data_IF_721721709451
#
_entry.id   IF_721721709451
#
_cell.length_a   1.000
_cell.length_b   1.000
_cell.length_c   1.000
_cell.angle_alpha   90.00
_cell.angle_beta   90.00
_cell.angle_gamma   90.00
#
_symmetry.space_group_name_H-M   'P 1'
#
loop_
_entity.id
_entity.type
_entity.pdbx_description
1 polymer ?
#
# COMPACT_ATOMS: atom_id res chain seq x y z
N UNK A 1 13.72 27.34 7.30
CA UNK A 1 14.37 27.59 7.85
C UNK A 1 14.96 26.64 9.35
N UNK A 2 14.51 26.18 10.20
CA UNK A 2 14.33 25.39 11.18
C UNK A 2 14.78 24.60 10.30
N UNK A 3 13.67 23.59 9.68
CA UNK A 3 13.42 22.21 9.66
C UNK A 3 14.54 21.75 9.15
N UNK A 4 15.44 22.62 7.89
CA UNK A 4 16.39 21.97 7.16
C UNK A 4 17.55 22.17 7.77
N UNK A 5 17.85 23.10 9.68
CA UNK A 5 19.34 23.09 10.46
C UNK A 5 18.58 21.52 11.41
N UNK A 6 17.51 21.53 11.37
CA UNK A 6 16.97 20.36 12.20
C UNK A 6 17.52 18.56 11.80
N UNK A 7 16.98 18.55 10.30
CA UNK A 7 17.43 17.32 9.52
C UNK A 7 18.95 17.08 9.38
N UNK A 8 19.49 18.27 9.09
CA UNK A 8 21.03 18.50 8.66
C UNK A 8 21.74 17.77 9.93
N UNK A 9 21.67 18.29 11.20
CA UNK A 9 21.98 18.37 12.34
C UNK A 9 21.73 16.67 12.78
N UNK A 10 20.70 16.18 12.60
CA UNK A 10 20.44 14.63 13.03
C UNK A 10 20.84 13.65 11.72
N UNK A 11 20.94 14.11 10.28
CA UNK A 11 22.31 13.18 9.74
C UNK A 11 23.21 13.37 9.92
N UNK A 12 24.00 14.66 10.50
CA UNK A 12 25.47 14.55 10.45
C UNK A 12 25.69 14.52 11.79
N UNK A 13 25.25 15.25 12.38
CA UNK A 13 25.41 14.91 14.08
C UNK A 13 25.07 13.80 15.02
N UNK A 14 23.76 13.19 15.20
CA UNK A 14 23.46 12.26 15.50
C UNK A 14 23.46 10.76 15.02
N UNK A 15 22.77 10.93 13.72
CA UNK A 15 23.57 9.72 12.72
C UNK A 15 24.63 9.88 12.45
N UNK A 16 25.52 10.46 12.12
CA UNK A 16 27.24 10.65 12.30
C UNK A 16 27.30 10.02 10.88
N UNK A 17 26.20 10.92 9.62
CA UNK A 17 26.59 10.70 8.20
C UNK A 17 27.48 11.45 7.76
N UNK A 18 28.32 10.89 7.05
CA UNK A 18 29.53 11.85 6.25
C UNK A 18 28.62 12.95 5.57
N UNK A 19 28.82 14.09 6.03
CA UNK A 19 28.34 15.56 5.27
C UNK A 19 29.03 15.61 3.82
N UNK A 20 30.42 14.90 3.32
CA UNK A 20 30.39 14.48 2.01
C UNK A 20 29.26 13.53 1.19
N UNK A 21 29.13 12.44 1.76
CA UNK A 21 27.89 11.95 1.41
C UNK A 21 26.24 12.61 0.89
N UNK A 22 26.33 13.23 1.38
CA UNK A 22 24.72 14.28 1.61
C UNK A 22 24.88 15.00 -0.04
N UNK A 23 23.71 14.89 -0.03
CA UNK A 23 23.47 16.14 -1.18
C UNK A 23 22.25 16.19 -1.17
N UNK A 24 21.40 17.74 -1.75
CA UNK A 24 20.53 18.49 -1.48
C UNK A 24 19.86 18.73 -2.82
N UNK A 25 18.90 18.32 -2.64
CA UNK A 25 17.43 19.10 -4.01
C UNK A 25 16.92 20.59 -3.45
N UNK A 26 16.70 20.81 -3.93
CA UNK A 26 15.35 22.27 -3.75
C UNK A 26 14.87 22.81 -5.22
N UNK A 27 12.78 23.12 -4.82
CA UNK A 27 12.66 23.74 -5.96
C UNK A 27 13.18 24.51 -6.64
N UNK A 28 12.92 24.58 -7.96
CA UNK A 28 14.13 25.46 -9.14
C UNK A 28 13.38 26.91 -8.47
N UNK A 29 12.21 27.60 -8.23
CA UNK A 29 11.74 28.50 -7.97
C UNK A 29 12.10 28.62 -6.86
N UNK A 30 12.33 28.34 -5.93
CA UNK A 30 12.52 28.24 -4.27
C UNK A 30 14.10 28.84 -3.77
N UNK A 31 14.47 29.96 -4.14
CA UNK A 31 15.36 30.67 -3.67
C UNK A 31 15.63 30.53 -2.59
N UNK A 32 14.84 30.54 -1.36
CA UNK A 32 14.68 30.75 0.10
C UNK A 32 15.72 29.26 0.30
N UNK A 33 15.16 28.12 0.11
CA UNK A 33 15.83 26.88 0.79
C UNK A 33 16.83 26.58 0.04
N UNK A 34 17.45 27.33 -1.43
CA UNK A 34 18.89 27.61 -1.53
C UNK A 34 19.58 27.82 -1.02
N UNK A 35 19.00 29.33 -0.65
CA UNK A 35 19.85 30.18 -0.20
C UNK A 35 20.91 29.22 1.40
N UNK A 36 19.48 29.24 2.71
CA UNK A 36 19.51 28.27 3.46
C UNK A 36 20.79 26.93 3.56
N UNK A 37 20.64 26.60 2.41
CA UNK A 37 21.80 25.53 2.01
C UNK A 37 22.75 25.92 2.14
N UNK A 38 22.71 26.87 0.91
CA UNK A 38 24.17 27.56 0.73
C UNK A 38 24.89 28.27 1.79
N UNK A 39 24.45 29.59 2.44
CA UNK A 39 24.94 30.83 2.89
C UNK A 39 24.85 30.24 4.61
N UNK A 40 23.78 29.25 5.38
CA UNK A 40 23.95 29.62 6.52
C UNK A 40 24.29 27.75 6.92
N UNK A 41 23.49 26.61 6.11
CA UNK A 41 24.08 25.35 6.22
C UNK A 41 25.13 24.77 6.15
N UNK A 42 25.79 25.25 4.91
CA UNK A 42 27.19 25.58 3.86
C UNK A 42 27.66 24.23 3.36
N UNK A 43 26.39 23.70 2.68
CA UNK A 43 26.55 23.02 1.85
C UNK A 43 26.96 23.11 0.60
N UNK A 44 28.44 22.66 0.10
CA UNK A 44 28.73 23.08 -1.27
C UNK A 44 27.71 23.08 -2.28
N UNK A 45 28.08 24.00 -3.40
CA UNK A 45 27.09 24.42 -4.37
C UNK A 45 26.81 23.47 -5.34
N UNK A 46 28.26 22.71 -5.82
CA UNK A 46 27.83 21.50 -6.62
C UNK A 46 27.09 20.02 -5.85
N UNK A 47 26.56 20.12 -4.45
CA UNK A 47 25.95 19.18 -4.37
C UNK A 47 24.69 19.69 -4.10
N UNK A 48 23.86 21.33 -4.48
CA UNK A 48 22.61 21.54 -4.40
C UNK A 48 22.02 21.68 -5.48
N UNK A 49 20.91 20.49 -6.10
CA UNK A 49 20.44 20.53 -7.58
C UNK A 49 19.25 21.42 -7.18
N UNK A 50 18.91 21.63 -8.10
CA UNK A 50 17.56 22.51 -8.62
C UNK A 50 16.78 21.60 -9.37
N UNK A 51 15.45 20.95 -8.71
CA UNK A 51 15.11 20.13 -9.85
C UNK A 51 13.07 20.92 -9.66
N UNK A 52 12.46 20.66 -11.22
CA UNK A 52 11.62 20.67 -10.96
C UNK A 52 10.04 20.81 -10.36
N UNK A 53 9.08 20.73 -10.61
CA UNK A 53 7.93 20.54 -10.13
C UNK A 53 7.17 18.82 -9.63
N UNK A 54 7.77 17.91 -10.94
CA UNK A 54 8.09 16.51 -10.62
C UNK A 54 8.34 15.65 -9.47
N UNK A 55 9.58 16.64 -8.83
CA UNK A 55 10.56 16.28 -7.99
C UNK A 55 9.83 17.08 -7.06
N UNK A 56 10.42 18.54 -6.78
CA UNK A 56 10.64 19.37 -5.73
C UNK A 56 9.39 19.92 -5.46
N UNK A 57 8.38 19.40 -5.97
CA UNK A 57 6.55 20.39 -5.35
C UNK A 57 6.01 19.29 -4.80
N UNK A 58 5.85 19.32 -3.73
CA UNK A 58 4.59 18.17 -2.90
C UNK A 58 3.71 18.77 -3.27
N UNK A 59 2.35 17.68 -3.42
CA UNK A 59 0.66 18.02 -3.30
C UNK A 59 0.07 16.91 -3.74
N UNK A 60 -1.13 17.14 -2.94
CA UNK A 60 -2.55 16.48 -3.00
C UNK A 60 -2.80 16.41 -4.40
N UNK A 61 -4.11 15.73 -4.65
CA UNK A 61 -5.16 16.30 -5.82
C UNK A 61 -5.78 17.15 -5.46
N UNK A 62 -6.26 17.26 -4.32
CA UNK A 62 -6.57 18.96 -3.49
C UNK A 62 -6.39 18.66 -1.77
N UNK A 63 -5.65 19.92 -2.05
CA UNK A 63 -5.25 20.50 -0.49
C UNK A 63 -4.04 21.03 0.12
N UNK A 64 -3.49 20.94 0.90
CA UNK A 64 -2.22 21.36 1.37
C UNK A 64 -0.81 20.75 0.43
N UNK A 65 0.16 21.72 -0.12
CA UNK A 65 0.60 21.76 -0.88
C UNK A 65 2.08 22.64 -1.09
N UNK A 66 3.43 22.44 -1.49
CA UNK A 66 4.40 23.22 -1.25
C UNK A 66 5.64 23.11 -2.37
N UNK A 67 6.46 23.48 -2.18
CA UNK A 67 7.84 23.71 -2.68
C UNK A 67 8.47 22.35 -1.39
N UNK A 68 9.20 21.40 -1.78
CA UNK A 68 9.99 20.60 -0.90
C UNK A 68 11.30 20.56 -1.14
N UNK A 69 11.81 20.45 -0.70
CA UNK A 69 14.06 20.52 -0.37
C UNK A 69 14.00 18.81 0.12
N UNK A 70 14.59 17.58 -0.62
CA UNK A 70 15.07 16.34 -0.34
C UNK A 70 16.64 16.42 -0.07
N UNK A 71 17.12 15.23 0.71
CA UNK A 71 18.48 15.51 0.92
C UNK A 71 18.01 13.77 0.51
N UNK A 72 19.51 13.49 -0.10
CA UNK A 72 20.15 12.36 -0.82
C UNK A 72 21.46 12.12 -0.58
N UNK A 73 21.59 10.31 -0.26
CA UNK A 73 22.56 9.57 0.21
C UNK A 73 23.48 9.45 -1.21
N UNK A 74 24.88 9.61 -1.55
CA UNK A 74 25.58 8.78 -2.68
C UNK A 74 26.27 7.81 -2.31
N UNK A 75 26.02 6.69 -2.61
CA UNK A 75 25.71 5.45 -2.40
C UNK A 75 27.59 5.00 -3.22
N UNK A 76 28.14 5.99 -3.72
CA UNK A 76 29.29 5.72 -4.74
C UNK A 76 28.78 5.33 -6.12
N UNK A 77 30.08 5.69 -7.06
CA UNK A 77 30.26 5.26 -8.25
C UNK A 77 30.06 3.68 -8.92
N UNK A 78 30.01 2.64 -7.88
CA UNK A 78 29.71 2.02 -8.45
C UNK A 78 27.90 1.17 -8.38
N UNK A 79 27.33 2.55 -8.31
CA UNK A 79 25.71 2.02 -8.45
C UNK A 79 25.94 3.17 -9.84
N UNK A 80 26.46 4.24 -10.53
CA UNK A 80 26.48 5.10 -11.23
C UNK A 80 26.10 4.38 -13.01
N UNK A 81 25.04 5.14 -13.58
CA UNK A 81 24.39 5.04 -15.13
C UNK A 81 25.51 5.34 -16.01
N UNK A 82 26.46 5.45 -15.70
CA UNK A 82 27.34 5.57 -16.62
C UNK A 82 26.97 7.88 -17.26
N UNK A 83 26.07 8.26 -16.73
CA UNK A 83 25.85 9.78 -17.16
C UNK A 83 26.79 10.54 -16.54
N UNK A 84 27.81 11.35 -17.35
CA UNK A 84 28.07 12.68 -16.93
C UNK A 84 27.32 13.56 -15.87
N UNK A 85 26.26 13.54 -16.47
CA UNK A 85 25.62 14.51 -15.39
C UNK A 85 24.92 13.76 -14.09
N UNK A 86 25.01 12.67 -13.95
CA UNK A 86 24.45 11.80 -12.48
C UNK A 86 24.29 12.64 -11.57
N UNK A 87 23.70 13.01 -10.98
CA UNK A 87 23.23 13.69 -10.01
C UNK A 87 21.77 13.09 -8.82
N UNK A 88 21.48 13.90 -7.72
CA UNK A 88 19.75 13.93 -7.24
C UNK A 88 19.06 14.20 -8.87
N UNK A 89 17.53 13.26 -8.62
CA UNK A 89 16.91 13.56 -9.73
C UNK A 89 17.51 12.83 -10.61
N UNK A 90 18.42 11.45 -10.79
CA UNK A 90 18.30 10.57 -11.97
C UNK A 90 17.55 8.91 -11.33
N UNK A 91 17.01 8.67 -12.51
CA UNK A 91 16.78 7.21 -12.23
C UNK A 91 17.49 6.00 -11.87
N UNK A 92 19.02 6.66 -11.45
CA UNK A 92 19.32 5.39 -11.20
C UNK A 92 19.84 5.07 -9.81
N UNK A 93 20.70 4.05 -9.37
CA UNK A 93 20.53 3.54 -7.67
C UNK A 93 22.09 4.30 -7.05
N UNK A 94 22.16 5.93 -7.50
CA UNK A 94 23.79 5.77 -6.50
C UNK A 94 23.01 7.19 -5.65
N UNK A 95 21.63 7.82 -5.96
CA UNK A 95 21.57 9.00 -5.62
C UNK A 95 20.35 8.18 -4.58
N UNK A 96 20.33 7.83 -2.96
CA UNK A 96 19.15 7.53 -3.12
C UNK A 96 18.53 8.85 -2.04
N UNK A 97 17.12 9.10 -1.94
CA UNK A 97 16.56 9.93 -1.53
C UNK A 97 16.57 9.38 0.02
N UNK A 98 17.16 9.85 0.70
CA UNK A 98 16.52 9.37 2.41
C UNK A 98 15.88 10.34 3.43
N UNK A 99 15.73 12.00 2.88
CA UNK A 99 14.56 12.36 3.42
C UNK A 99 14.08 13.59 2.56
N UNK A 100 12.57 13.39 2.88
CA UNK A 100 11.88 14.82 2.27
C UNK A 100 11.77 15.93 3.49
N UNK A 101 11.69 17.19 3.27
CA UNK A 101 11.76 18.37 3.58
C UNK A 101 10.29 19.32 3.11
N UNK A 102 9.31 18.60 3.14
CA UNK A 102 8.23 19.79 2.55
C UNK A 102 7.93 21.14 3.49
N UNK A 103 7.60 22.23 2.36
CA UNK A 103 7.40 23.40 3.15
C UNK A 103 5.89 23.84 2.74
N UNK A 104 4.96 23.00 3.67
CA UNK A 104 3.43 23.46 3.14
C UNK A 104 3.17 24.71 3.25
N UNK A 105 3.08 25.77 1.57
CA UNK A 105 2.68 26.84 1.82
C UNK A 105 1.56 26.80 1.20
N UNK A 106 0.72 26.38 0.30
CA UNK A 106 -0.60 26.31 -0.13
C UNK A 106 -1.15 25.41 0.16
N UNK A 107 -2.66 25.78 -0.18
CA UNK A 107 -4.22 24.56 -0.54
C UNK A 107 -4.54 24.84 -1.82
N UNK A 108 -4.27 23.75 -2.30
CA UNK A 108 -4.96 23.15 -3.95
C UNK A 108 -6.76 23.30 -3.89
N UNK A 109 -7.01 23.78 -4.48
CA UNK A 109 -8.72 23.33 -4.59
C UNK A 109 -8.83 22.26 -5.83
N UNK A 110 -10.02 22.45 -6.31
CA UNK A 110 -10.47 21.10 -6.72
C UNK A 110 -10.40 21.86 -8.62
N UNK A 111 -9.99 23.05 -8.61
CA UNK A 111 -9.76 23.82 -10.07
C UNK A 111 -8.31 23.56 -10.19
N UNK A 112 -7.89 22.90 -9.14
CA UNK A 112 -6.20 23.21 -9.64
C UNK A 112 -5.18 24.35 -8.85
N UNK A 113 -5.98 25.60 -8.36
CA UNK A 113 -5.43 26.78 -8.27
C UNK A 113 -4.99 26.45 -6.74
N UNK A 114 -3.76 27.31 -6.33
CA UNK A 114 -3.25 26.89 -5.37
C UNK A 114 -3.21 28.29 -4.56
N UNK A 115 -3.98 28.04 -3.37
CA UNK A 115 -4.61 29.83 -1.99
C UNK A 115 -3.24 29.67 -1.18
N UNK A 116 -2.23 30.60 -0.84
CA UNK A 116 -1.94 30.56 0.10
C UNK A 116 -2.17 30.30 1.40
N UNK A 117 -1.49 29.68 2.59
CA UNK A 117 -1.89 29.02 4.03
C UNK A 117 -1.73 30.49 4.65
N UNK A 118 -3.08 30.53 5.29
CA UNK A 118 -2.61 31.40 6.38
C UNK A 118 -1.74 31.65 7.72
N UNK A 119 -1.57 30.02 7.61
CA UNK A 119 -0.66 29.61 8.35
C UNK A 119 0.50 28.63 7.87
N UNK A 120 1.15 28.88 6.89
CA UNK A 120 2.33 27.52 6.46
C UNK A 120 3.03 26.58 7.52
N UNK A 121 3.43 25.47 7.22
CA UNK A 121 3.40 24.55 8.31
C UNK A 121 4.65 23.96 7.56
N UNK A 122 5.13 22.64 8.19
CA UNK A 122 6.43 21.77 7.70
C UNK A 122 5.85 20.35 8.08
N UNK A 123 6.39 19.48 6.76
CA UNK A 123 5.99 18.38 6.98
C UNK A 123 7.23 17.51 6.62
N UNK A 124 7.82 16.29 7.14
CA UNK A 124 9.08 15.74 6.37
C UNK A 124 8.69 14.09 6.51
N UNK A 125 9.46 13.87 5.90
CA UNK A 125 8.99 12.36 5.58
C UNK A 125 10.87 11.07 5.68
N UNK A 126 10.80 10.33 6.62
CA UNK A 126 12.13 10.40 6.36
C UNK A 126 11.84 8.32 6.26
N UNK A 127 12.58 7.75 4.90
CA UNK A 127 12.48 6.51 5.10
C UNK A 127 12.60 5.71 5.94
N UNK A 128 12.73 4.95 6.81
CA UNK A 128 13.35 4.30 8.38
C UNK A 128 14.12 2.49 7.62
N UNK A 129 13.55 2.72 6.76
CA UNK A 129 14.13 0.94 6.01
C UNK A 129 15.14 1.53 5.03
N UNK A 130 15.35 2.92 4.16
CA UNK A 130 15.71 3.36 3.22
C UNK A 130 16.98 3.91 3.95
N UNK A 131 17.16 4.38 4.98
CA UNK A 131 18.21 5.16 5.78
C UNK A 131 19.18 3.96 6.21
N UNK A 132 18.21 2.87 6.92
CA UNK A 132 19.06 2.00 7.64
C UNK A 132 19.55 0.85 6.49
N UNK A 133 18.94 0.70 4.97
CA UNK A 133 19.76 0.05 3.97
C UNK A 133 20.96 1.35 3.41
N UNK A 134 21.23 2.45 3.64
CA UNK A 134 22.36 2.88 3.11
C UNK A 134 23.14 3.06 4.20
N UNK A 135 22.73 3.11 5.49
CA UNK A 135 23.94 3.05 6.64
C UNK A 135 24.38 2.01 6.84
N UNK A 136 23.77 0.79 6.53
CA UNK A 136 24.35 -0.56 6.65
C UNK A 136 24.94 -0.84 5.76
N UNK A 137 25.32 -0.42 4.27
CA UNK A 137 26.06 -0.58 2.98
C UNK A 137 25.12 -1.71 2.11
N UNK A 138 23.89 -1.79 2.33
CA UNK A 138 22.85 -2.80 2.01
C UNK A 138 22.65 -2.16 0.80
N UNK A 139 22.02 -3.06 -0.34
CA UNK A 139 21.93 -3.24 -1.78
C UNK A 139 20.68 -2.37 -2.22
N UNK A 140 19.82 -3.03 -1.01
CA UNK A 140 18.37 -2.58 -0.90
C UNK A 140 17.53 -2.57 0.52
N UNK A 141 16.32 -2.25 0.41
CA UNK A 141 15.46 -2.17 1.66
C UNK A 141 15.19 -3.52 2.27
N UNK A 142 14.93 -4.56 1.22
CA UNK A 142 15.10 -5.91 1.71
C UNK A 142 16.03 -6.39 2.74
N UNK A 143 16.97 -5.79 2.35
CA UNK A 143 18.44 -6.14 3.13
C UNK A 143 18.80 -5.97 4.03
N UNK A 144 17.83 -4.90 5.15
CA UNK A 144 17.97 -4.42 6.77
C UNK A 144 17.24 -5.65 7.38
N UNK A 145 17.63 -5.86 8.63
CA UNK A 145 17.51 -6.70 10.02
C UNK A 145 16.56 -5.59 10.23
N UNK A 146 14.36 -5.92 10.03
CA UNK A 146 14.37 -7.02 10.20
C UNK A 146 13.42 -8.06 9.32
N UNK A 147 13.66 -7.15 7.73
CA UNK A 147 13.22 -7.49 6.82
C UNK A 147 13.86 -8.48 6.40
N UNK A 148 15.55 -9.04 6.22
CA UNK A 148 16.01 -10.11 6.49
C UNK A 148 15.12 -11.26 7.41
N UNK A 149 14.70 -11.02 8.47
CA UNK A 149 14.35 -12.18 9.23
C UNK A 149 13.12 -12.96 8.47
N UNK A 150 12.54 -11.72 7.57
CA UNK A 150 11.24 -12.61 6.60
C UNK A 150 11.54 -13.02 6.05
N UNK A 151 12.59 -12.62 4.88
CA UNK A 151 13.14 -13.20 3.89
C UNK A 151 13.74 -14.81 4.22
N UNK A 152 14.69 -15.11 5.26
CA UNK A 152 14.89 -16.09 5.80
C UNK A 152 14.14 -17.27 5.97
N UNK A 153 12.96 -16.62 6.65
CA UNK A 153 11.35 -17.46 6.88
C UNK A 153 10.88 -17.86 5.60
N UNK A 154 10.68 -17.23 4.27
CA UNK A 154 10.21 -17.16 3.19
C UNK A 154 11.31 -18.02 2.65
N UNK A 155 12.82 -17.93 2.43
CA UNK A 155 13.98 -19.09 2.38
C UNK A 155 13.42 -20.24 2.65
N UNK A 156 12.73 -20.45 4.23
CA UNK A 156 13.03 -22.09 5.07
C UNK A 156 11.84 -22.42 4.41
N UNK A 157 10.29 -21.96 4.43
CA UNK A 157 9.06 -22.16 4.17
C UNK A 157 9.15 -22.89 2.43
N UNK A 158 9.70 -22.25 1.73
CA UNK A 158 9.69 -22.25 0.26
C UNK A 158 11.05 -23.47 -0.29
N UNK A 159 12.06 -23.72 0.77
CA UNK A 159 12.84 -24.32 -0.07
C UNK A 159 13.77 -23.54 -1.27
N UNK A 160 13.28 -22.00 -1.26
CA UNK A 160 13.95 -21.37 -2.42
C UNK A 160 15.28 -20.37 -1.90
N UNK A 161 15.75 -20.00 -2.71
CA UNK A 161 17.37 -19.00 -2.23
C UNK A 161 17.10 -17.42 -2.59
N UNK A 162 17.40 -16.57 -2.05
CA UNK A 162 17.32 -14.86 -2.22
C UNK A 162 18.36 -14.57 -2.46
N UNK A 163 18.30 -13.95 -4.04
CA UNK A 163 19.48 -13.78 -4.63
C UNK A 163 19.88 -14.94 -5.49
N UNK A 164 18.68 -15.98 -5.35
CA UNK A 164 18.86 -17.20 -6.73
C UNK A 164 18.79 -16.58 -7.89
N UNK A 165 17.68 -16.17 -8.49
CA UNK A 165 16.95 -15.74 -9.46
C UNK A 165 15.99 -14.55 -8.98
N UNK A 166 16.18 -13.46 -10.53
CA UNK A 166 15.40 -12.36 -10.68
C UNK A 166 13.71 -12.99 -10.34
N UNK A 167 13.70 -13.77 -10.46
CA UNK A 167 12.07 -13.81 -10.49
C UNK A 167 11.97 -14.86 -9.31
N UNK A 168 12.93 -15.49 -8.57
CA UNK A 168 12.32 -15.89 -7.32
C UNK A 168 12.53 -14.31 -6.16
N UNK A 169 13.55 -14.07 -6.51
CA UNK A 169 13.99 -12.81 -5.71
C UNK A 169 12.24 -11.39 -5.50
N UNK A 170 12.00 -11.37 -6.86
CA UNK A 170 10.54 -10.68 -7.27
C UNK A 170 9.61 -11.17 -6.15
N UNK A 171 9.39 -12.63 -6.23
CA UNK A 171 8.13 -13.26 -5.04
C UNK A 171 8.77 -13.33 -3.43
N UNK A 172 9.89 -13.75 -3.38
CA UNK A 172 10.43 -13.34 -2.20
C UNK A 172 9.68 -12.19 -1.53
N UNK A 173 10.60 -10.61 -2.03
CA UNK A 173 10.23 -9.74 -1.41
C UNK A 173 8.69 -9.29 -1.33
N UNK A 174 8.17 -9.44 -2.58
CA UNK A 174 6.75 -9.03 -2.31
C UNK A 174 6.27 -9.74 -1.14
N UNK A 175 6.27 -11.30 -1.22
CA UNK A 175 5.40 -11.96 0.39
C UNK A 175 6.42 -11.56 1.20
N UNK A 176 7.24 -10.96 1.64
CA UNK A 176 8.11 -10.34 2.63
C UNK A 176 7.14 -8.92 2.50
N UNK A 177 6.84 -7.88 1.92
CA UNK A 177 6.21 -6.88 1.79
C UNK A 177 5.03 -6.76 2.46
N UNK A 178 3.63 -7.56 1.40
CA UNK A 178 2.72 -7.57 1.86
C UNK A 178 2.09 -8.46 2.90
N UNK A 179 3.10 -9.56 3.43
CA UNK A 179 2.88 -9.98 4.58
C UNK A 179 2.84 -8.94 5.79
N UNK A 180 4.01 -7.80 6.13
CA UNK A 180 3.76 -6.98 6.88
C UNK A 180 2.63 -6.05 6.70
N UNK A 181 2.33 -5.79 5.30
CA UNK A 181 1.09 -5.07 5.50
C UNK A 181 0.29 -5.41 5.79
N UNK A 182 -0.16 -6.68 5.21
CA UNK A 182 -1.73 -7.79 5.64
C UNK A 182 -1.41 -7.59 7.12
N UNK A 183 -0.73 -7.50 8.26
CA UNK A 183 -0.79 -7.90 9.33
C UNK A 183 -0.80 -6.38 9.98
N UNK A 184 -0.25 -5.87 9.37
CA UNK A 184 -0.71 -4.20 10.36
C UNK A 184 -1.70 -3.71 9.81
N UNK A 185 -2.44 -3.24 9.00
CA UNK A 185 -3.41 -3.51 8.82
C UNK A 185 -5.04 -3.76 9.28
N UNK A 186 -4.68 -5.25 9.04
CA UNK A 186 -5.60 -6.20 10.51
C UNK A 186 -5.33 -5.64 11.92
N UNK A 187 -4.05 -5.63 12.25
CA UNK A 187 -3.62 -5.03 13.51
C UNK A 187 -4.67 -3.69 13.63
N UNK A 188 -4.67 -2.81 12.83
CA UNK A 188 -5.64 -1.42 12.96
C UNK A 188 -7.16 -1.62 12.58
N UNK A 189 -7.23 -2.63 12.89
CA UNK A 189 -8.77 -3.04 12.56
C UNK A 189 -9.44 -3.57 11.14
N UNK A 190 -8.63 -3.38 10.01
CA UNK A 190 -9.29 -3.26 8.57
C UNK A 190 -9.63 -4.88 8.28
N UNK A 191 -10.79 -4.90 8.28
CA UNK A 191 -11.63 -6.35 7.66
C UNK A 191 -11.62 -6.37 5.63
N UNK A 192 -11.25 -7.64 5.79
CA UNK A 192 -11.01 -7.95 4.01
C UNK A 192 -12.83 -7.57 3.54
N UNK A 193 -12.69 -6.88 2.78
CA UNK A 193 -14.44 -6.60 1.57
C UNK A 193 -13.92 -6.64 0.62
N UNK A 194 -15.25 -6.58 -0.23
CA UNK A 194 -14.76 -5.89 -1.94
C UNK A 194 -14.71 -4.20 -1.74
N UNK A 195 -14.46 -3.42 -0.99
CA UNK A 195 -14.81 -1.78 -1.23
C UNK A 195 -13.78 -1.73 -0.33
N UNK A 196 -12.96 -0.41 -0.90
CA UNK A 196 -12.17 0.74 0.17
C UNK A 196 -11.10 -0.16 0.79
N UNK A 197 -10.67 -0.02 1.83
CA UNK A 197 -9.34 -0.03 2.66
C UNK A 197 -9.77 -1.91 3.04
N UNK A 198 -10.63 -2.41 2.94
CA UNK A 198 -10.73 -3.79 2.89
C UNK A 198 -10.76 -4.62 1.83
N UNK A 199 -10.91 -4.34 0.21
CA UNK A 199 -10.86 -4.49 -0.80
C UNK A 199 -8.71 -4.43 -1.01
N UNK A 200 -8.04 -3.53 -0.49
CA UNK A 200 -6.88 -3.29 -0.59
C UNK A 200 -5.92 -4.65 -0.11
N UNK A 201 -6.69 -4.80 1.42
CA UNK A 201 -6.02 -5.57 2.11
C UNK A 201 -6.27 -6.77 1.44
N UNK A 202 -7.33 -7.14 1.35
CA UNK A 202 -7.72 -8.38 -0.01
C UNK A 202 -6.22 -8.73 -0.74
N UNK A 203 -6.35 -7.58 -1.81
CA UNK A 203 -5.51 -7.74 -2.83
C UNK A 203 -4.01 -8.03 -2.24
N UNK A 204 -3.51 -7.64 -1.38
CA UNK A 204 -2.03 -7.37 -0.43
C UNK A 204 -2.29 -9.03 -0.04
N UNK A 205 -3.47 -9.77 0.73
CA UNK A 205 -3.48 -11.14 1.14
C UNK A 205 -3.12 -12.32 -0.31
N UNK A 206 -3.94 -11.51 -1.19
CA UNK A 206 -4.02 -13.20 -2.19
C UNK A 206 -3.20 -12.38 -3.11
N UNK A 207 -2.33 -11.80 -3.10
CA UNK A 207 -0.76 -11.31 -3.85
C UNK A 207 0.56 -11.79 -3.49
N UNK A 208 0.63 -12.25 -2.11
CA UNK A 208 1.25 -12.80 -1.17
C UNK A 208 0.87 -14.34 -1.23
N UNK A 209 -0.23 -14.73 -1.22
CA UNK A 209 -0.34 -16.30 -1.59
C UNK A 209 -0.35 -16.57 -2.72
N UNK A 210 -0.30 -15.78 -4.02
CA UNK A 210 -0.09 -16.26 -5.55
C UNK A 210 1.50 -16.54 -5.40
N UNK A 211 2.26 -15.54 -4.67
CA UNK A 211 4.12 -15.31 -5.14
C UNK A 211 4.00 -16.47 -4.16
N UNK A 212 3.84 -17.02 -2.29
CA UNK A 212 4.16 -18.15 -2.43
C UNK A 212 3.63 -19.47 -3.08
N UNK A 213 3.06 -19.85 -3.65
CA UNK A 213 2.74 -20.77 -5.05
C UNK A 213 3.58 -20.65 -5.81
N UNK A 214 3.54 -19.44 -6.49
CA UNK A 214 4.66 -19.62 -7.60
C UNK A 214 6.40 -20.17 -7.09
N UNK A 215 6.56 -19.60 -6.12
CA UNK A 215 8.21 -20.46 -5.16
C UNK A 215 7.66 -22.14 -4.85
N UNK A 216 6.23 -22.98 -4.51
CA UNK A 216 6.00 -23.94 -4.86
C UNK A 216 4.85 -24.24 -3.49
N UNK A 217 5.04 -23.07 -2.38
CA UNK A 217 4.63 -23.99 -1.34
C UNK A 217 2.95 -23.92 -1.32
N UNK A 218 2.39 -25.04 -1.06
CA UNK A 218 1.20 -25.53 -1.00
C UNK A 218 0.20 -25.51 0.25
N UNK A 219 0.76 -25.38 1.56
CA UNK A 219 0.10 -25.03 2.76
C UNK A 219 -0.15 -23.29 3.21
N UNK A 220 -1.23 -22.78 4.18
CA UNK A 220 -1.37 -21.95 4.73
C UNK A 220 0.22 -21.41 4.98
N UNK A 221 0.63 -20.18 4.98
CA UNK A 221 2.28 -19.88 5.41
C UNK A 221 1.76 -18.14 6.01
N UNK A 222 1.14 -17.51 5.55
CA UNK A 222 0.46 -16.41 5.80
C UNK A 222 0.57 -15.58 7.17
N UNK A 223 -0.10 -16.93 8.27
CA UNK A 223 -0.19 -16.67 9.78
C UNK A 223 1.21 -16.85 10.34
N UNK A 224 1.76 -17.82 9.53
CA UNK A 224 3.45 -17.85 10.31
C UNK A 224 4.32 -16.75 10.00
N UNK A 225 4.22 -16.45 8.71
CA UNK A 225 4.46 -14.62 8.33
C UNK A 225 4.18 -13.47 9.55
N UNK A 226 2.81 -13.66 9.53
CA UNK A 226 2.21 -12.63 10.10
C UNK A 226 2.90 -12.91 11.80
N UNK A 227 2.86 -13.84 12.58
CA UNK A 227 3.50 -14.19 13.71
C UNK A 227 4.85 -13.69 14.06
N UNK A 228 6.38 -13.69 12.62
CA UNK A 228 6.96 -13.64 12.61
C UNK A 228 7.40 -11.59 12.73
N UNK A 229 6.27 -11.14 11.76
CA UNK A 229 6.18 -9.28 12.18
C UNK A 229 5.73 -9.43 13.47
N UNK A 230 4.87 -10.07 13.90
CA UNK A 230 4.57 -9.40 15.11
C UNK A 230 5.54 -9.59 16.25
N UNK A 231 6.55 -10.67 15.97
CA UNK A 231 7.47 -10.90 17.09
C UNK A 231 8.46 -9.52 16.39
N UNK A 232 9.24 -9.41 15.66
CA UNK A 232 10.02 -8.53 14.82
C UNK A 232 9.26 -6.50 15.10
N UNK A 233 8.22 -6.39 14.95
CA UNK A 233 7.58 -4.78 15.08
C UNK A 233 7.01 -5.09 16.39
N UNK A 234 6.48 -6.18 17.10
CA UNK A 234 5.74 -5.90 18.38
C UNK A 234 6.34 -5.33 19.63
N UNK A 235 7.18 -4.66 19.93
CA UNK A 235 8.24 -4.01 20.95
C UNK A 235 7.21 -2.54 20.85
N UNK A 236 8.13 -2.11 19.08
CA UNK A 236 7.81 -0.68 19.00
C UNK A 236 6.48 -0.44 18.31
N UNK A 237 5.48 -1.25 18.05
CA UNK A 237 4.09 -1.71 18.38
C UNK A 237 2.79 -2.61 18.76
N UNK A 238 2.85 -2.39 20.13
CA UNK A 238 2.20 -3.03 21.05
C UNK A 238 0.85 -3.51 20.56
N UNK A 239 -0.42 -2.39 20.06
CA UNK A 239 -1.34 -2.93 19.14
C UNK A 239 -1.02 -4.06 18.49
N UNK A 240 -0.08 -5.11 17.77
CA UNK A 240 0.20 -6.04 16.84
C UNK A 240 0.04 -7.14 18.15
N UNK A 241 0.62 -6.87 19.19
CA UNK A 241 0.62 -8.51 20.30
C UNK A 241 -1.03 -8.13 20.67
N UNK A 242 -1.51 -7.40 21.04
CA UNK A 242 -2.88 -7.24 21.24
C UNK A 242 -4.08 -8.14 20.35
N UNK A 243 -3.49 -7.44 19.29
CA UNK A 243 -4.34 -7.95 18.08
C UNK A 243 -4.35 -9.53 17.54
N UNK A 244 -3.44 -9.98 17.69
CA UNK A 244 -2.29 -11.39 17.76
C UNK A 244 -3.52 -12.45 16.94
N UNK A 245 -4.93 -12.74 17.91
CA UNK A 245 -5.57 -13.77 17.66
C UNK A 245 -5.99 -13.30 16.26
N UNK A 246 -7.25 -11.82 16.50
CA UNK A 246 -7.73 -11.45 15.23
C UNK A 246 -7.05 -11.46 13.79
N UNK A 247 -5.74 -11.14 13.76
CA UNK A 247 -5.03 -11.25 12.76
C UNK A 247 -4.30 -12.45 12.49
N UNK A 248 -4.07 -13.38 13.24
CA UNK A 248 -4.14 -14.31 12.95
C UNK A 248 -5.48 -15.35 12.18
N UNK A 249 -6.96 -15.33 12.95
CA UNK A 249 -8.01 -15.68 12.36
C UNK A 249 -8.31 -15.25 11.10
N UNK A 250 -8.29 -14.32 10.69
CA UNK A 250 -8.69 -13.30 9.88
C UNK A 250 -7.56 -13.39 8.77
N UNK A 251 -6.49 -14.06 8.61
CA UNK A 251 -5.52 -14.43 7.84
C UNK A 251 -5.63 -15.71 7.28
N UNK A 252 -5.64 -17.09 8.09
CA UNK A 252 -6.60 -18.13 7.72
C UNK A 252 -7.65 -18.54 7.46
N UNK A 253 -8.74 -17.47 7.69
CA UNK A 253 -10.01 -17.60 6.73
C UNK A 253 -9.76 -17.26 5.26
N UNK A 254 -9.18 -15.71 5.16
CA UNK A 254 -9.83 -15.08 3.81
C UNK A 254 -7.93 -16.23 3.17
N UNK A 255 -7.25 -16.53 3.28
CA UNK A 255 -6.04 -17.72 3.04
C UNK A 255 -6.75 -19.07 2.32
N UNK A 256 -7.46 -19.64 3.70
CA UNK A 256 -8.19 -20.90 3.22
C UNK A 256 -9.13 -20.65 2.00
N UNK A 257 -10.02 -19.82 1.94
CA UNK A 257 -11.07 -19.26 1.10
C UNK A 257 -10.22 -18.85 -0.05
N UNK A 258 -9.30 -18.33 -0.62
CA UNK A 258 -8.63 -18.24 -1.76
C UNK A 258 -8.04 -19.27 -2.21
N UNK A 259 -7.28 -20.26 -1.16
CA UNK A 259 -6.54 -21.50 -1.89
C UNK A 259 -7.69 -22.41 -2.71
N UNK A 260 -8.54 -22.59 -2.15
CA UNK A 260 -9.76 -23.01 -2.66
C UNK A 260 -10.09 -23.07 -4.39
N UNK A 261 -9.94 -21.84 -4.54
CA UNK A 261 -10.32 -20.99 -5.83
C UNK A 261 -8.78 -20.67 -6.90
N UNK A 262 -7.70 -20.15 -6.34
CA UNK A 262 -6.61 -19.89 -7.10
C UNK A 262 -6.23 -21.21 -7.98
N UNK A 263 -6.12 -22.14 -7.88
CA UNK A 263 -5.62 -23.23 -8.71
C UNK A 263 -6.42 -23.58 -9.92
N UNK A 264 -8.06 -22.89 -9.92
CA UNK A 264 -8.98 -23.40 -11.31
C UNK A 264 -8.87 -21.92 -11.54
N UNK A 265 -8.50 -20.68 -11.35
CA UNK A 265 -8.43 -19.66 -11.64
C UNK A 265 -7.17 -19.26 -12.30
N UNK A 266 -6.47 -19.90 -12.23
CA UNK A 266 -5.02 -19.54 -12.80
C UNK A 266 -4.61 -20.44 -14.49
N UNK A 267 -5.46 -22.13 -13.70
CA UNK A 267 -5.35 -22.76 -14.86
C UNK A 267 -6.76 -22.53 -16.12
N UNK A 268 -7.46 -21.80 -15.46
CA UNK A 268 -8.38 -20.97 -16.54
C UNK A 268 -7.85 -19.86 -17.32
N UNK A 269 -7.37 -18.98 -16.47
CA UNK A 269 -6.23 -17.45 -17.07
C UNK A 269 -5.26 -17.85 -17.79
N UNK A 270 -4.58 -19.02 -17.99
CA UNK A 270 -3.26 -19.88 -18.62
C UNK A 270 -4.06 -19.70 -20.21
N UNK A 271 -5.04 -21.01 -19.71
CA UNK A 271 -5.80 -21.15 -21.24
C UNK A 271 -6.20 -19.73 -21.98
N UNK A 272 -6.54 -18.90 -21.37
CA UNK A 272 -6.96 -17.54 -21.91
C UNK A 272 -5.55 -16.92 -22.16
N UNK A 273 -4.76 -16.99 -21.73
CA UNK A 273 -3.13 -16.51 -22.73
C UNK A 273 -2.58 -17.26 -23.67
N UNK A 274 -3.18 -18.23 -23.19
CA UNK A 274 -2.42 -19.35 -24.52
C UNK A 274 -3.45 -19.22 -25.77
N UNK A 275 -5.05 -18.83 -25.78
CA UNK A 275 -5.52 -18.62 -26.49
C UNK A 275 -5.11 -16.71 -27.49
N UNK A 276 -5.33 -15.73 -26.94
CA UNK A 276 -4.21 -14.48 -27.30
C UNK A 276 -3.40 -14.53 -27.60
N UNK A 277 -2.24 -15.71 -27.50
CA UNK A 277 -1.15 -15.73 -28.13
C UNK A 277 -0.88 -16.22 -29.64
N UNK A 278 -1.97 -17.54 -29.46
CA UNK A 278 -2.16 -17.92 -30.67
C UNK A 278 -3.14 -17.10 -31.63
N UNK A 279 -3.83 -16.34 -30.98
CA UNK A 279 -4.70 -15.68 -32.25
C UNK A 279 -3.77 -13.96 -32.15
N UNK A 280 -2.86 -13.96 -31.83
CA UNK A 280 -1.67 -12.80 -31.77
C UNK A 280 -2.82 -11.60 -31.45
N UNK A 281 -3.96 -11.55 -30.19
CA UNK A 281 -4.12 -10.35 -29.32
C UNK A 281 -3.19 -9.98 -28.35
N UNK A 282 -3.15 -9.09 -27.99
CA UNK A 282 -2.53 -8.47 -26.55
C UNK A 282 -3.21 -8.35 -25.69
N UNK A 283 -5.00 -8.27 -25.56
CA UNK A 283 -6.05 -7.96 -25.03
C UNK A 283 -6.89 -8.89 -24.84
N UNK A 284 -6.99 -9.30 -22.95
CA UNK A 284 -8.36 -10.41 -22.56
C UNK A 284 -9.64 -9.33 -22.98
N UNK A 285 -10.84 -10.24 -23.33
CA UNK A 285 -11.88 -9.59 -23.10
C UNK A 285 -12.02 -9.43 -21.57
N UNK A 286 -12.79 -8.12 -21.43
CA UNK A 286 -13.78 -8.29 -20.20
C UNK A 286 -14.57 -8.66 -19.23
N UNK A 287 -15.47 -9.74 -20.87
CA UNK A 287 -16.55 -11.22 -20.71
C UNK A 287 -15.40 -11.95 -19.70
N UNK A 288 -14.37 -12.37 -20.33
CA UNK A 288 -13.74 -13.19 -19.79
C UNK A 288 -12.78 -13.13 -18.81
N UNK A 289 -12.99 -12.25 -18.26
CA UNK A 289 -12.03 -11.33 -16.89
C UNK A 289 -13.36 -11.54 -16.47
N UNK A 290 -14.43 -11.03 -16.73
CA UNK A 290 -15.27 -11.08 -15.85
C UNK A 290 -16.32 -12.19 -15.47
N UNK A 291 -15.90 -13.27 -16.43
CA UNK A 291 -15.79 -15.26 -15.67
C UNK A 291 -14.86 -15.35 -14.73
N UNK A 292 -13.93 -14.92 -14.89
CA UNK A 292 -12.69 -15.11 -14.10
C UNK A 292 -13.21 -14.71 -12.12
N UNK A 293 -13.55 -13.75 -12.45
CA UNK A 293 -13.91 -13.07 -11.29
C UNK A 293 -15.24 -13.33 -10.39
N UNK A 294 -16.77 -13.25 -11.40
CA UNK A 294 -17.95 -13.92 -11.09
C UNK A 294 -17.96 -15.23 -10.41
N UNK A 295 -17.67 -15.99 -11.75
CA UNK A 295 -17.99 -17.52 -11.71
C UNK A 295 -16.83 -17.98 -10.82
N UNK A 296 -15.92 -17.89 -11.31
CA UNK A 296 -14.46 -18.71 -10.77
C UNK A 296 -13.56 -18.25 -9.32
N UNK A 297 -14.59 -16.47 -8.78
CA UNK A 297 -13.84 -15.95 -8.16
C UNK A 297 -12.26 -15.51 -7.85
N UNK A 298 -12.40 -15.67 -9.20
CA UNK A 298 -10.28 -15.12 -9.45
C UNK A 298 -10.57 -13.86 -9.53
N UNK A 299 -9.33 -13.01 -8.67
CA UNK A 299 -9.42 -11.57 -8.29
C UNK A 299 -8.99 -10.97 -9.82
N UNK A 300 -9.90 -9.92 -10.06
CA UNK A 300 -9.19 -9.22 -11.50
C UNK A 300 -7.92 -8.48 -11.44
N UNK A 301 -7.82 -7.77 -9.88
CA UNK A 301 -6.30 -7.72 -9.71
C UNK A 301 -5.03 -8.45 -10.06
N UNK A 302 -5.75 -9.72 -9.97
CA UNK A 302 -4.18 -11.11 -10.43
C UNK A 302 -4.26 -11.59 -11.71
N UNK A 303 -5.75 -11.63 -12.03
CA UNK A 303 -5.75 -11.25 -13.54
C UNK A 303 -4.87 -10.43 -14.44
N UNK A 304 -5.33 -8.80 -13.97
CA UNK A 304 -4.83 -7.95 -14.38
C UNK A 304 -3.02 -7.71 -14.21
N UNK A 305 -2.11 -8.14 -13.28
CA UNK A 305 -0.94 -8.33 -12.55
C UNK A 305 -0.31 -9.67 -13.45
N UNK A 306 -0.93 -11.16 -13.64
CA UNK A 306 -0.45 -11.94 -14.40
C UNK A 306 -0.16 -11.52 -16.29
N UNK A 307 -1.49 -11.22 -16.55
CA UNK A 307 -1.31 -10.42 -18.10
C UNK A 307 -0.10 -9.43 -17.90
N UNK A 308 -0.31 -8.20 -17.22
CA UNK A 308 0.87 -6.99 -17.18
C UNK A 308 2.33 -7.91 -17.31
N UNK A 309 2.11 -9.30 -16.42
CA UNK A 309 3.61 -9.66 -16.65
C UNK A 309 3.94 -10.47 -17.97
N UNK A 310 3.47 -10.46 -18.53
CA UNK A 310 3.67 -10.72 -20.53
C UNK A 310 3.05 -9.72 -21.32
N UNK A 311 3.05 -8.61 -21.08
CA UNK A 311 2.92 -7.30 -22.14
C UNK A 311 1.68 -7.85 -22.52
N UNK A 312 0.73 -8.09 -21.64
CA UNK A 312 -0.76 -8.68 -22.23
C UNK A 312 -1.86 -7.65 -21.41
N UNK A 313 -2.13 -7.38 -21.50
CA UNK A 313 -3.24 -5.94 -21.31
C UNK A 313 -5.03 -6.61 -20.80
N UNK A 314 -6.29 -6.33 -20.12
CA UNK A 314 -7.67 -6.63 -19.97
C UNK A 314 -8.18 -5.12 -20.41
N UNK A 315 -9.18 -5.62 -21.10
CA UNK A 315 -10.41 -4.59 -21.50
C UNK A 315 -11.15 -4.21 -19.99
N UNK A 316 -10.33 -3.40 -19.46
CA UNK A 316 -11.38 -2.84 -17.92
C UNK A 316 -12.38 -1.93 -18.54
N UNK A 317 -12.60 -1.57 -19.61
CA UNK A 317 -13.95 -0.54 -20.02
C UNK A 317 -15.12 -1.61 -20.12
N UNK A 318 -14.19 -2.82 -21.11
CA UNK A 318 -15.60 -3.88 -20.84
C UNK A 318 -16.14 -4.80 -19.82
N UNK A 319 -14.70 -5.38 -18.89
CA UNK A 319 -15.24 -5.42 -17.69
C UNK A 319 -15.98 -5.08 -16.87
N UNK A 320 -15.89 -3.36 -16.54
CA UNK A 320 -16.26 -2.53 -16.07
C UNK A 320 -18.20 -2.27 -16.40
N UNK A 321 -18.24 -2.54 -17.97
CA UNK A 321 -19.08 -2.34 -17.89
C UNK A 321 -19.98 -3.82 -17.70
N UNK A 322 -19.38 -4.98 -17.45
CA UNK A 322 -20.50 -6.01 -16.71
C UNK A 322 -20.32 -5.99 -15.23
N UNK A 323 -19.49 -5.65 -14.64
CA UNK A 323 -19.94 -5.33 -13.47
C UNK A 323 -20.78 -4.53 -12.61
N UNK A 324 -21.16 -3.25 -14.21
CA UNK A 324 -22.26 -2.10 -13.64
C UNK A 324 -23.34 -2.90 -14.23
N UNK A 325 -23.55 -3.77 -14.57
CA UNK A 325 -24.73 -4.66 -15.17
C UNK A 325 -24.97 -5.61 -14.22
N UNK A 326 -24.08 -6.28 -13.54
CA UNK A 326 -24.28 -7.16 -12.79
C UNK A 326 -25.12 -6.39 -11.71
N UNK A 327 -24.23 -5.19 -11.09
CA UNK A 327 -24.77 -4.23 -10.16
C UNK A 327 -26.57 -4.08 -10.41
N UNK A 328 -26.61 -3.82 -11.63
CA UNK A 328 -28.08 -3.30 -11.54
C UNK A 328 -28.84 -3.93 -11.63
N UNK A 329 -28.75 -5.13 -12.27
CA UNK A 329 -29.28 -6.71 -12.39
C UNK A 329 -28.95 -6.68 -10.44
N UNK A 330 -28.46 -6.83 -9.80
CA UNK A 330 -28.91 -7.69 -8.29
C UNK A 330 -29.92 -6.18 -7.49
N UNK A 331 -29.62 -4.95 -8.05
CA UNK A 331 -30.83 -3.92 -8.04
C UNK A 331 -32.11 -4.27 -8.53
N UNK A 332 -32.38 -4.41 -9.51
CA UNK A 332 -33.52 -5.13 -10.25
C UNK A 332 -33.92 -6.41 -9.50
N UNK A 333 -33.21 -7.01 -9.29
CA UNK A 333 -33.85 -8.72 -8.74
C UNK A 333 -34.13 -8.32 -7.06
N UNK A 334 -33.82 -7.64 -6.44
CA UNK A 334 -34.29 -6.97 -5.07
C UNK A 334 -35.64 -6.19 -5.55
N UNK A 335 -35.75 -5.62 -5.93
CA UNK A 335 -37.07 -4.97 -6.52
C UNK A 335 -38.01 -5.79 -7.04
N UNK A 336 -37.87 -6.47 -7.85
CA UNK A 336 -38.88 -7.89 -8.48
C UNK A 336 -39.14 -8.46 -7.35
N UNK A 337 -38.48 -8.93 -5.84
CA UNK A 337 -38.03 -9.71 -5.09
C UNK A 337 -38.88 -9.05 -3.39
N UNK A 338 -39.98 -8.05 -4.73
CA UNK A 338 -41.16 -7.72 -3.16
C UNK A 338 -42.11 -8.48 -2.66
N UNK A 339 -41.74 -9.58 -3.40
CA UNK A 339 -43.08 -10.37 -3.08
C UNK A 339 -42.09 -11.93 -2.99
N UNK A 340 -42.39 -12.65 -1.82
CA UNK A 340 -41.45 -13.88 -0.85
C UNK A 340 -40.00 -14.00 -1.05
N UNK A 341 -39.64 -14.12 0.23
CA UNK A 341 -38.45 -14.54 0.71
C UNK A 341 -37.49 -13.89 0.30
N UNK A 342 -37.12 -13.12 1.89
CA UNK A 342 -35.70 -12.39 2.71
C UNK A 342 -35.76 -12.34 3.90
N UNK A 343 -35.60 -13.38 3.66
CA UNK A 343 -35.04 -13.89 5.56
C UNK A 343 -33.57 -13.95 5.53
N UNK A 344 -32.76 -12.78 5.34
CA UNK A 344 -31.29 -13.37 5.36
C UNK A 344 -30.77 -12.04 5.79
N UNK A 345 -30.55 -11.49 7.32
CA UNK A 345 -29.78 -11.39 8.35
C UNK A 345 -28.56 -9.86 7.87
N UNK A 346 -29.45 -8.76 7.12
CA UNK A 346 -29.51 -7.78 7.65
C UNK A 346 -30.64 -7.01 8.78
N UNK A 347 -30.06 -6.70 9.04
CA UNK A 347 -30.70 -5.61 10.27
C UNK A 347 -31.42 -4.65 9.35
N UNK A 348 -33.36 -4.55 9.87
CA UNK A 348 -33.67 -4.11 8.82
C UNK A 348 -33.92 -2.92 9.66
N UNK A 349 -33.17 -1.79 9.82
CA UNK A 349 -33.67 -0.41 10.08
C UNK A 349 -34.52 0.62 9.48
N UNK A 350 -35.51 -0.11 8.15
CA UNK A 350 -36.43 0.77 7.60
C UNK A 350 -37.48 1.16 8.44
N UNK A 351 -37.80 2.03 8.42
CA UNK A 351 -38.51 3.40 9.08
C UNK A 351 -37.94 3.91 10.09
N UNK A 352 -36.78 4.10 10.90
CA UNK A 352 -35.94 4.44 11.51
C UNK A 352 -35.00 5.84 10.94
N UNK A 353 -34.95 6.53 11.86
CA UNK A 353 -34.42 8.47 11.51
C UNK A 353 -33.08 7.96 11.92
N UNK A 354 -32.46 8.65 10.99
CA UNK A 354 -30.72 8.92 10.92
C UNK A 354 -30.54 9.59 12.23
N UNK A 355 -29.47 8.92 12.35
CA UNK A 355 -28.52 9.43 13.78
C UNK A 355 -27.36 10.51 13.27
N UNK A 356 -27.33 11.10 14.24
CA UNK A 356 -26.15 12.48 14.42
C UNK A 356 -24.97 12.25 14.88
N UNK A 357 -23.60 12.64 14.45
CA UNK A 357 -22.68 11.49 15.21
C UNK A 357 -22.41 12.76 16.05
N UNK A 358 -22.19 13.13 17.10
CA UNK A 358 -21.57 14.06 18.50
C UNK A 358 -20.86 13.85 19.12
N UNK A 359 -19.49 12.74 18.59
CA UNK A 359 -18.31 12.27 19.75
C UNK A 359 -17.13 13.40 18.97
N UNK A 360 -17.34 14.67 18.02
CA UNK A 360 -16.36 15.13 18.13
C UNK A 360 -16.33 16.64 19.01
N UNK A 361 -17.57 17.02 19.77
CA UNK A 361 -18.26 17.68 20.77
C UNK A 361 -18.14 17.16 22.07
N UNK A 362 -18.43 16.01 22.12
CA UNK A 362 -19.23 15.12 23.13
C UNK A 362 -18.26 13.43 23.75
N UNK A 363 -18.09 13.64 24.48
CA UNK A 363 -17.52 12.01 24.92
C UNK A 363 -18.47 11.30 25.64
N UNK A 364 -19.73 12.14 26.08
CA UNK A 364 -20.63 11.31 27.02
C UNK A 364 -22.14 11.30 26.06
N UNK A 365 -23.23 10.71 25.87
CA UNK A 365 -24.46 11.37 25.51
C UNK A 365 -25.52 10.26 25.56
N UNK A 366 -26.90 11.31 25.77
CA UNK A 366 -27.90 10.28 25.89
C UNK A 366 -28.85 10.08 25.01
N UNK A 367 -28.77 8.57 25.24
CA UNK A 367 -29.46 8.03 23.79
C UNK A 367 -30.91 7.37 23.69
N UNK A 368 -31.72 7.16 22.95
CA UNK A 368 -33.10 6.34 23.04
C UNK A 368 -32.92 4.71 22.25
N UNK A 369 -32.92 4.02 22.97
CA UNK A 369 -33.02 2.53 22.16
C UNK A 369 -34.14 2.36 21.12
N UNK A 370 -34.27 2.37 20.12
CA UNK A 370 -35.63 2.20 19.06
C UNK A 370 -36.02 0.82 19.28
N UNK A 371 -34.84 -0.05 18.87
CA UNK A 371 -35.39 -1.58 18.48
C UNK A 371 -33.95 -2.70 19.25
N UNK A 372 -34.38 -3.66 19.62
CA UNK A 372 -33.31 -4.80 20.13
C UNK A 372 -33.54 -5.77 18.76
N UNK A 373 -32.40 -6.54 18.59
CA UNK A 373 -32.32 -8.01 17.73
C UNK A 373 -31.89 -9.07 18.67
N UNK A 374 -32.26 -10.29 18.43
CA UNK A 374 -31.19 -11.27 19.17
C UNK A 374 -30.17 -12.01 18.39
N UNK A 375 -29.39 -12.76 18.80
CA UNK A 375 -28.11 -13.48 17.61
C UNK A 375 -28.79 -13.91 16.38
N UNK A 376 -29.82 -13.74 15.83
CA UNK A 376 -30.66 -14.70 14.38
C UNK A 376 -30.88 -12.68 14.28
N UNK A 377 -30.61 -11.86 14.62
CA UNK A 377 -31.06 -10.54 14.29
C UNK A 377 -32.63 -10.38 13.63
N UNK A 378 -33.54 -10.93 14.41
CA UNK A 378 -34.85 -10.71 15.06
C UNK A 378 -35.20 -10.00 15.69
N UNK A 379 -36.19 -9.08 15.93
CA UNK A 379 -36.47 -7.84 16.47
C UNK A 379 -37.46 -9.07 17.68
N UNK A 380 -36.65 -8.14 18.98
CA UNK A 380 -37.10 -8.83 19.86
C UNK A 380 -37.27 -7.89 21.12
N UNK A 381 -38.42 -7.91 21.68
CA UNK A 381 -38.59 -6.84 22.33
C UNK A 381 -38.04 -6.55 24.30
N UNK A 382 -37.03 -8.37 24.64
CA UNK A 382 -35.91 -7.78 25.87
C UNK A 382 -34.89 -8.76 24.79
N UNK A 383 -33.56 -8.56 25.45
CA UNK A 383 -33.06 -9.50 25.43
C UNK A 383 -32.26 -10.22 26.54
N UNK A 384 -32.43 -11.38 26.93
CA UNK A 384 -32.26 -12.53 27.87
C UNK A 384 -30.51 -12.08 28.12
N UNK A 385 -30.17 -12.17 29.72
CA UNK A 385 -29.65 -11.39 29.89
C UNK A 385 -28.05 -12.99 30.31
#
# INVERSE_FOLDING_TARGET
>A
RESIFWAWEFLTEKMMIPADKLWVSVYHEDDEAYDIWTNEVKVPTEKIVRLGKADNFWELEVGPSGPCSEIYFDRGEKYDCGDPNCSPGCDCDRYVEIWNLVFTQFDKDEQGVYHPLSKPNIDTGMGLERVAAVLQGKDNVFEVEPIVSLIELIEKISGKSYKSSKKTDISIRIMADHSRAVTFLIGDGVIPSNEGRGYVLRRLLRRASRHGKLLGIRENFLSVMAKEVITLWGEAYPELKNAKEQIYKIIEIEENKFNKTIDQGLDILESYITELEKDNQKKLSGEKAFKLYDTYGFPFELTEEILQERDLEVDFSEFKAFMDQQKENARNARESSTGESWSGSSILIEGLSSTSFVGYDKTETKATILKLYDEQLKPVDQLDA
#
